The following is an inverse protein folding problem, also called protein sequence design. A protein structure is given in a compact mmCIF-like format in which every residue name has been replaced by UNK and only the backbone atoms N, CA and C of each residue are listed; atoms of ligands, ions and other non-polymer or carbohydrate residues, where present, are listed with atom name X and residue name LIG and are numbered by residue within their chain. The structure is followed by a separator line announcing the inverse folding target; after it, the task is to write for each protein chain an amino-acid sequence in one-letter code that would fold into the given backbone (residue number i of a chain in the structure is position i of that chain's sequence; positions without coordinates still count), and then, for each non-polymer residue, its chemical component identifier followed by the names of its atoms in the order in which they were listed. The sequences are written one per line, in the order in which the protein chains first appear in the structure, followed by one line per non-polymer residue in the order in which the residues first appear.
data_IF_914683159605
#
_entry.id   IF_914683159605
#
_cell.length_a   1.000
_cell.length_b   1.000
_cell.length_c   1.000
_cell.angle_alpha   90.00
_cell.angle_beta   90.00
_cell.angle_gamma   90.00
#
_symmetry.space_group_name_H-M   'P 1'
#
loop_
_entity.id
_entity.type
_entity.pdbx_description
1 polymer ?
#
# COMPACT_ATOMS: atom_id res chain seq x y z
N UNK A 1 14.80 -13.39 -28.06
CA UNK A 1 13.89 -13.06 -26.35
C UNK A 1 13.58 -13.91 -25.70
N UNK A 2 13.54 -14.72 -24.43
CA UNK A 2 12.90 -15.97 -23.58
C UNK A 2 11.67 -14.88 -23.35
N UNK A 3 10.43 -15.51 -23.29
CA UNK A 3 9.27 -14.79 -23.11
C UNK A 3 9.11 -15.14 -21.49
N UNK A 4 8.48 -14.11 -20.65
CA UNK A 4 8.38 -13.97 -19.38
C UNK A 4 7.51 -15.21 -18.73
N UNK A 5 7.47 -16.54 -18.41
CA UNK A 5 6.53 -17.41 -18.45
C UNK A 5 6.85 -17.45 -16.67
N UNK A 6 5.53 -16.64 -16.27
CA UNK A 6 5.24 -16.62 -15.03
C UNK A 6 5.76 -17.30 -13.58
N UNK A 7 5.84 -16.11 -12.88
CA UNK A 7 6.70 -16.46 -11.94
C UNK A 7 5.08 -16.03 -10.99
N UNK A 8 4.71 -17.18 -11.08
CA UNK A 8 3.21 -17.04 -10.22
C UNK A 8 3.78 -16.95 -8.75
N UNK A 9 3.33 -16.38 -7.90
CA UNK A 9 3.50 -16.49 -6.44
C UNK A 9 2.80 -18.10 -5.88
N UNK A 10 3.45 -18.38 -4.53
CA UNK A 10 2.56 -19.64 -4.30
C UNK A 10 1.13 -19.16 -4.07
N UNK A 11 0.00 -20.16 -4.46
CA UNK A 11 -1.18 -19.85 -3.36
C UNK A 11 -1.20 -19.32 -2.32
N UNK A 12 -1.20 -18.23 -1.85
CA UNK A 12 -1.45 -17.84 -0.57
C UNK A 12 -2.48 -18.05 -0.37
N UNK A 13 -4.11 -19.00 1.22
CA UNK A 13 -4.95 -19.36 0.94
C UNK A 13 -5.87 -17.30 0.85
N UNK A 14 -6.65 -17.46 -0.18
CA UNK A 14 -7.52 -16.72 -0.45
C UNK A 14 -7.77 -15.69 0.81
N UNK A 15 -7.21 -14.84 0.72
CA UNK A 15 -7.87 -13.63 2.30
C UNK A 15 -8.97 -13.79 1.81
N UNK A 16 -10.18 -13.76 3.22
CA UNK A 16 -12.12 -13.61 2.55
C UNK A 16 -11.85 -11.96 2.28
N UNK A 17 -12.94 -12.30 1.39
CA UNK A 17 -13.22 -10.74 0.55
C UNK A 17 -13.44 -9.67 1.95
N UNK A 18 -14.05 -10.30 2.61
CA UNK A 18 -14.58 -9.52 4.32
C UNK A 18 -13.58 -9.22 4.42
N UNK A 19 -12.54 -9.86 4.90
CA UNK A 19 -11.00 -9.38 6.00
C UNK A 19 -10.58 -8.43 5.40
N UNK A 20 -10.81 -8.45 3.54
CA UNK A 20 -9.89 -7.40 3.15
C UNK A 20 -10.71 -6.00 2.93
N UNK A 21 -12.29 -6.34 3.18
CA UNK A 21 -13.52 -4.73 2.79
C UNK A 21 -13.13 -4.48 4.75
N UNK A 22 -13.06 -5.30 5.76
CA UNK A 22 -12.66 -4.49 6.94
C UNK A 22 -11.38 -3.34 6.57
N UNK A 23 -10.54 -3.47 6.01
CA UNK A 23 -9.29 -2.82 6.28
C UNK A 23 -9.59 -1.77 5.30
N UNK A 24 -10.08 -2.30 4.12
CA UNK A 24 -10.27 -1.35 2.93
C UNK A 24 -11.66 -0.52 3.11
N UNK A 25 -12.49 -0.67 3.31
CA UNK A 25 -13.91 -0.63 3.07
C UNK A 25 -14.40 -1.37 1.98
N UNK A 26 -15.75 -1.45 1.69
CA UNK A 26 -16.40 -2.12 0.53
C UNK A 26 -16.85 -1.42 -0.93
N UNK A 27 -16.97 -0.09 -0.41
CA UNK A 27 -17.16 1.35 -1.45
C UNK A 27 -15.65 2.03 -1.73
N UNK A 28 -15.49 2.11 -3.15
CA UNK A 28 -14.76 3.38 -3.31
C UNK A 28 -15.47 4.69 -3.82
N UNK A 29 -14.85 5.66 -2.99
CA UNK A 29 -14.91 7.30 -2.98
C UNK A 29 -15.27 7.62 -4.63
N UNK A 30 -16.11 8.54 -4.50
CA UNK A 30 -16.94 9.59 -5.46
C UNK A 30 -15.84 9.89 -6.41
N UNK A 31 -14.45 10.40 -5.42
CA UNK A 31 -13.47 11.12 -6.12
C UNK A 31 -12.13 11.02 -5.60
N UNK A 32 -11.40 10.60 -6.75
CA UNK A 32 -9.91 10.18 -6.61
C UNK A 32 -9.34 10.94 -5.43
N UNK A 33 -7.80 10.64 -5.22
CA UNK A 33 -7.35 11.22 -4.40
C UNK A 33 -6.61 13.11 -4.06
N UNK A 34 -6.41 12.87 -6.16
CA UNK A 34 -5.93 14.38 -6.54
C UNK A 34 -6.91 15.21 -6.24
N UNK A 35 -8.38 15.19 -6.63
CA UNK A 35 -9.85 15.62 -6.68
C UNK A 35 -10.11 16.08 -5.09
N UNK A 36 -9.66 15.42 -4.28
CA UNK A 36 -10.02 16.06 -3.07
C UNK A 36 -8.82 17.04 -2.38
N UNK A 37 -9.79 17.60 -1.54
CA UNK A 37 -8.36 18.43 -0.63
C UNK A 37 -7.71 17.45 0.38
N UNK A 38 -5.92 18.01 0.34
CA UNK A 38 -5.28 17.33 1.29
C UNK A 38 -6.10 17.25 2.96
N UNK A 39 -6.43 16.29 3.24
CA UNK A 39 -6.83 15.82 4.91
C UNK A 39 -5.66 16.33 5.44
N UNK A 40 -5.48 17.01 6.49
CA UNK A 40 -4.32 16.78 7.14
C UNK A 40 -3.91 15.84 7.93
N UNK A 41 -2.80 15.60 7.19
CA UNK A 41 -1.92 14.02 7.40
C UNK A 41 -1.82 14.42 8.77
N UNK A 42 -1.79 13.67 9.99
CA UNK A 42 -1.33 13.98 11.07
C UNK A 42 -0.13 13.47 11.34
N UNK A 43 1.23 14.45 11.64
CA UNK A 43 2.13 14.41 11.86
C UNK A 43 2.83 12.99 11.33
N UNK A 44 3.27 13.05 9.98
CA UNK A 44 4.03 11.44 9.42
C UNK A 44 5.26 12.39 10.15
N UNK A 45 5.35 11.67 11.45
CA UNK A 45 6.38 12.06 12.40
C UNK A 45 7.99 11.72 11.25
N UNK A 46 8.75 12.34 11.48
CA UNK A 46 9.85 12.63 11.14
C UNK A 46 10.48 11.24 12.12
N UNK A 47 10.49 10.46 13.06
CA UNK A 47 10.39 9.48 13.73
C UNK A 47 10.40 8.21 12.66
N UNK A 48 8.94 7.62 12.25
CA UNK A 48 8.96 6.50 11.51
C UNK A 48 10.04 6.54 10.29
N UNK A 49 10.34 8.06 9.62
CA UNK A 49 10.83 7.73 8.57
C UNK A 49 12.32 7.34 9.20
N UNK A 50 12.80 8.02 9.81
CA UNK A 50 13.90 7.62 10.71
C UNK A 50 14.10 6.35 11.35
N UNK A 51 13.44 5.85 11.88
CA UNK A 51 12.94 4.24 11.96
C UNK A 51 13.02 2.96 11.09
N UNK A 52 12.12 3.49 10.23
CA UNK A 52 12.24 2.82 8.97
C UNK A 52 13.64 3.09 7.54
N UNK A 53 14.49 4.17 7.88
CA UNK A 53 14.87 4.18 6.51
C UNK A 53 16.19 3.19 6.58
N UNK A 54 16.24 2.84 5.20
CA UNK A 54 16.90 1.98 4.27
C UNK A 54 18.55 2.31 5.08
N UNK A 55 19.78 0.91 5.32
CA UNK A 55 21.25 1.16 5.29
C UNK A 55 21.48 2.43 4.54
N UNK A 56 21.55 2.25 3.50
CA UNK A 56 22.58 3.04 2.68
C UNK A 56 21.85 4.07 2.28
N UNK A 57 20.37 4.85 2.78
CA UNK A 57 20.04 5.92 2.76
C UNK A 57 20.48 7.42 2.45
N UNK A 58 21.68 7.14 3.15
CA UNK A 58 22.93 7.80 3.46
C UNK A 58 24.00 8.42 2.48
N UNK A 59 24.08 7.41 1.50
CA UNK A 59 25.57 6.90 1.23
C UNK A 59 25.95 7.54 -0.43
#
# INVERSE_FOLDING_TARGET
MPEHEADQPPETPRRSRKRIDEVFGDVLPETTSDERDPKPTGPASDDWYLENRPPHHDR
#
